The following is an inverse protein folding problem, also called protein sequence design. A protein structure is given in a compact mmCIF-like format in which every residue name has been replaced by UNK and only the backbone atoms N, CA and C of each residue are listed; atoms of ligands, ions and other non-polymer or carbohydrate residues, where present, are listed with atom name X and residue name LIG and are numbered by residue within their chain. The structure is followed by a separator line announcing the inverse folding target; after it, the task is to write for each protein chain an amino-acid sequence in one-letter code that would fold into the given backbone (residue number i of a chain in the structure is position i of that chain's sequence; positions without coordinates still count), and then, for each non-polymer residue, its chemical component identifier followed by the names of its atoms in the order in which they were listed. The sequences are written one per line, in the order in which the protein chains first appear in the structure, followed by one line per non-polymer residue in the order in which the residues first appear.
data_IF_146921220968
#
_entry.id   IF_146921220968
#
_cell.length_a   1.000
_cell.length_b   1.000
_cell.length_c   1.000
_cell.angle_alpha   90.00
_cell.angle_beta   90.00
_cell.angle_gamma   90.00
#
_symmetry.space_group_name_H-M   'P 1'
#
loop_
_entity.id
_entity.type
_entity.pdbx_description
1 polymer ?
#
# COMPACT_ATOMS: atom_id res chain seq x y z
N UNK A 1 -29.91 -11.84 -1.91
CA UNK A 1 -29.16 -10.90 -1.45
C UNK A 1 -29.53 -9.87 -1.04
N UNK A 2 -29.79 -8.52 -0.09
CA UNK A 2 -30.37 -7.81 -0.08
C UNK A 2 -29.13 -6.44 -0.16
N UNK A 3 -29.44 -5.67 -1.34
CA UNK A 3 -28.27 -4.64 -1.85
C UNK A 3 -28.05 -3.81 -0.77
N UNK A 4 -26.84 -3.51 -0.27
CA UNK A 4 -26.51 -2.08 1.04
C UNK A 4 -27.52 -1.40 0.79
N UNK A 5 -28.05 -0.47 1.41
CA UNK A 5 -29.12 0.99 1.43
C UNK A 5 -27.60 2.57 1.11
N UNK A 6 -27.97 2.70 -0.30
CA UNK A 6 -27.06 3.84 -0.56
C UNK A 6 -27.60 4.87 -0.38
N UNK A 7 -27.03 5.35 0.15
CA UNK A 7 -27.31 6.84 0.41
C UNK A 7 -27.69 7.56 -0.87
N UNK A 8 -28.68 8.57 -0.96
CA UNK A 8 -28.93 9.38 -2.62
C UNK A 8 -27.83 10.06 -2.32
N UNK A 9 -27.57 10.78 -3.70
CA UNK A 9 -26.30 10.82 -3.99
C UNK A 9 -27.14 12.81 -3.18
N UNK A 10 -25.79 13.36 -2.96
CA UNK A 10 -26.24 14.75 -1.77
C UNK A 10 -26.74 14.79 -0.72
N UNK A 11 -26.49 13.22 0.13
CA UNK A 11 -27.01 13.39 1.46
C UNK A 11 -25.77 14.05 2.55
N UNK A 12 -25.86 14.73 3.07
CA UNK A 12 -25.30 15.37 4.13
C UNK A 12 -24.39 14.04 5.07
N UNK A 13 -22.99 14.07 5.08
CA UNK A 13 -22.47 13.35 5.82
C UNK A 13 -23.05 13.02 6.89
N UNK A 14 -23.05 14.14 8.14
CA UNK A 14 -23.68 14.15 8.92
C UNK A 14 -25.32 13.26 9.18
N UNK A 15 -25.73 12.72 8.14
CA UNK A 15 -27.05 11.82 8.37
C UNK A 15 -26.67 10.06 7.84
N UNK A 16 -25.33 10.22 7.67
CA UNK A 16 -25.17 9.09 7.29
C UNK A 16 -24.89 7.95 8.49
N UNK A 17 -25.22 6.57 7.87
CA UNK A 17 -25.13 5.63 9.16
C UNK A 17 -23.65 5.61 9.56
N UNK A 18 -23.77 5.25 10.81
CA UNK A 18 -22.41 4.91 11.62
C UNK A 18 -22.21 3.57 11.90
N UNK A 19 -20.89 3.03 11.68
CA UNK A 19 -19.85 3.32 11.70
C UNK A 19 -19.52 3.00 9.91
N UNK A 20 -19.14 4.74 9.47
CA UNK A 20 -18.90 4.73 8.02
C UNK A 20 -17.65 5.38 7.56
N UNK A 21 -17.09 4.28 6.75
CA UNK A 21 -15.52 4.70 6.00
C UNK A 21 -15.92 6.16 5.25
N UNK A 22 -15.28 7.37 5.09
CA UNK A 22 -15.84 8.28 4.18
C UNK A 22 -14.69 9.19 3.44
N UNK A 23 -14.70 9.29 2.04
CA UNK A 23 -13.32 9.66 1.58
C UNK A 23 -13.54 11.20 1.08
N UNK A 24 -12.99 11.93 1.44
CA UNK A 24 -12.63 13.04 0.92
C UNK A 24 -11.96 13.32 -1.00
N UNK A 25 -12.67 13.52 -1.38
CA UNK A 25 -12.39 13.46 -2.83
C UNK A 25 -11.49 14.60 -3.64
N UNK A 26 -11.29 15.57 -2.35
CA UNK A 26 -10.43 16.80 -3.33
C UNK A 26 -9.05 16.57 -2.39
N UNK A 27 -9.25 16.34 -1.15
CA UNK A 27 -7.86 15.73 -0.42
C UNK A 27 -7.36 14.92 -1.02
N UNK A 28 -7.88 13.42 -1.96
CA UNK A 28 -7.17 12.50 -2.22
C UNK A 28 -6.41 13.13 -3.93
N UNK A 29 -7.25 13.67 -4.44
CA UNK A 29 -6.83 14.27 -5.26
C UNK A 29 -5.72 15.26 -5.58
N UNK A 30 -5.73 15.75 -4.33
CA UNK A 30 -4.60 16.68 -3.98
C UNK A 30 -3.35 15.98 -3.78
N UNK A 31 -3.55 15.04 -2.49
CA UNK A 31 -2.45 14.07 -2.31
C UNK A 31 -2.37 13.21 -3.45
N UNK A 32 -2.74 12.71 -4.56
CA UNK A 32 -2.05 11.81 -5.70
C UNK A 32 -1.14 13.20 -6.78
N UNK A 33 -2.04 14.66 -6.93
CA UNK A 33 -1.12 15.56 -7.45
C UNK A 33 0.67 16.03 -7.11
N UNK A 34 0.34 16.28 -5.49
CA UNK A 34 1.41 16.27 -4.67
C UNK A 34 2.54 15.44 -4.52
N UNK A 35 1.98 13.83 -4.40
CA UNK A 35 2.99 13.40 -4.37
C UNK A 35 3.62 12.57 -6.13
N UNK A 36 2.72 12.57 -6.73
CA UNK A 36 3.27 12.27 -8.26
C UNK A 36 3.94 13.31 -8.94
N UNK A 37 3.35 14.17 -8.55
CA UNK A 37 4.38 15.79 -9.07
C UNK A 37 6.01 15.51 -8.80
N UNK A 38 5.95 15.12 -7.72
CA UNK A 38 7.58 14.47 -7.42
C UNK A 38 7.92 13.92 -8.73
N UNK A 39 7.92 13.15 -9.54
CA UNK A 39 8.02 11.95 -10.53
C UNK A 39 7.71 12.66 -11.81
N UNK A 40 7.21 13.79 -11.96
CA UNK A 40 6.62 14.26 -13.21
C UNK A 40 7.80 14.55 -14.46
N UNK A 41 8.72 15.51 -13.86
CA UNK A 41 10.51 15.84 -14.83
C UNK A 41 11.27 15.01 -14.29
N UNK A 42 11.42 13.52 -13.55
CA UNK A 42 12.10 12.93 -13.33
C UNK A 42 12.23 11.68 -14.24
N UNK A 43 13.52 11.23 -14.45
CA UNK A 43 13.30 9.53 -14.88
C UNK A 43 12.64 8.38 -14.15
N UNK A 44 12.71 8.78 -12.93
CA UNK A 44 12.17 7.91 -11.45
C UNK A 44 10.54 7.73 -11.88
N UNK A 45 10.15 7.20 -11.77
CA UNK A 45 8.44 6.76 -11.62
C UNK A 45 7.89 6.17 -10.54
N UNK A 46 6.63 6.94 -10.40
CA UNK A 46 5.76 6.22 -8.93
C UNK A 46 4.91 4.60 -9.68
N UNK A 47 4.91 3.83 -8.98
CA UNK A 47 4.07 2.66 -9.86
C UNK A 47 2.87 2.72 -7.78
N UNK A 48 1.81 3.17 -8.37
CA UNK A 48 0.62 2.85 -7.21
C UNK A 48 0.72 1.49 -7.11
N UNK A 49 0.62 1.58 -5.75
CA UNK A 49 0.43 0.36 -5.29
C UNK A 49 -1.04 0.04 -4.08
N UNK A 50 -2.22 -0.92 -5.07
CA UNK A 50 -3.79 -0.19 -4.72
C UNK A 50 -3.87 -1.01 -3.68
N UNK A 51 -3.10 -1.87 -2.95
CA UNK A 51 -3.37 -2.77 -1.88
C UNK A 51 -4.22 -1.89 -0.69
N UNK A 52 -3.73 -0.42 -0.41
CA UNK A 52 -4.18 0.21 0.46
C UNK A 52 -5.84 0.66 0.57
N UNK A 53 -6.26 0.69 -0.66
CA UNK A 53 -7.22 1.23 -1.23
C UNK A 53 -8.75 0.04 -1.66
N UNK A 54 -7.94 -0.46 -2.19
CA UNK A 54 -8.41 -2.01 -3.13
C UNK A 54 -9.61 -1.70 -4.25
N UNK A 55 -9.74 0.09 -4.97
CA UNK A 55 -10.73 0.29 -5.37
C UNK A 55 -10.53 0.96 -7.29
N UNK A 56 -10.31 0.24 -8.23
CA UNK A 56 -10.09 0.43 -9.35
C UNK A 56 -10.38 1.89 -9.74
N UNK A 57 -11.59 2.36 -9.42
CA UNK A 57 -11.84 3.94 -9.31
C UNK A 57 -10.60 4.88 -9.01
N UNK A 58 -10.11 4.68 -7.70
CA UNK A 58 -8.57 5.25 -6.95
C UNK A 58 -7.37 5.54 -8.04
N UNK A 59 -7.58 3.43 -8.21
CA UNK A 59 -6.05 3.11 -9.31
C UNK A 59 -6.27 4.13 -10.35
N UNK A 60 -7.58 4.45 -11.39
CA UNK A 60 -7.60 5.17 -12.62
C UNK A 60 -6.88 6.75 -12.04
N UNK A 61 -7.48 7.16 -11.42
CA UNK A 61 -7.20 8.66 -10.67
C UNK A 61 -5.85 8.94 -10.45
N UNK A 62 -5.06 7.70 -9.85
CA UNK A 62 -3.63 7.60 -9.88
C UNK A 62 -2.50 7.44 -11.32
N UNK A 63 -3.60 6.45 -12.13
CA UNK A 63 -2.43 6.49 -13.61
C UNK A 63 -2.87 7.50 -14.23
N UNK A 64 -3.89 8.43 -14.03
CA UNK A 64 -4.44 9.89 -14.98
C UNK A 64 -3.57 10.63 -14.74
N UNK A 65 -2.43 10.53 -13.35
CA UNK A 65 -1.78 11.95 -13.08
C UNK A 65 -0.33 12.00 -13.37
N UNK A 66 0.06 12.49 -14.10
CA UNK A 66 1.41 13.08 -14.00
C UNK A 66 2.61 12.28 -13.37
N UNK A 67 3.62 11.31 -13.85
CA UNK A 67 4.92 11.01 -12.89
C UNK A 67 4.67 9.77 -12.25
N UNK A 68 3.68 8.54 -13.26
CA UNK A 68 3.45 7.93 -13.17
C UNK A 68 3.87 6.60 -14.36
N UNK A 69 4.93 5.62 -14.09
CA UNK A 69 5.03 4.51 -15.07
C UNK A 69 3.61 3.69 -16.08
N UNK A 70 2.48 3.87 -15.87
CA UNK A 70 1.27 3.69 -16.82
C UNK A 70 1.27 2.41 -15.99
N UNK A 71 1.68 1.48 -14.77
CA UNK A 71 1.34 0.00 -14.13
C UNK A 71 0.65 0.38 -12.98
N UNK A 72 0.21 -0.44 -12.18
CA UNK A 72 -0.09 -0.45 -10.91
C UNK A 72 0.73 -1.89 -10.34
N UNK A 73 0.86 -1.60 -8.71
CA UNK A 73 1.46 -3.30 -7.98
C UNK A 73 0.46 -3.46 -7.34
N UNK A 74 0.27 -4.42 -6.92
CA UNK A 74 -0.99 -6.04 -6.10
C UNK A 74 -0.21 -6.43 -4.83
N UNK A 75 -0.17 -6.78 -4.00
CA UNK A 75 0.08 -8.35 -3.47
C UNK A 75 -0.43 -9.68 -3.47
N UNK A 76 -1.82 -9.50 -4.07
CA UNK A 76 -2.39 -10.95 -4.24
C UNK A 76 -2.90 -11.13 -5.52
N UNK A 77 -2.81 -12.47 -5.52
CA UNK A 77 -3.32 -12.67 -7.02
C UNK A 77 -4.90 -12.44 -7.21
N UNK A 78 -5.79 -12.69 -6.19
CA UNK A 78 -7.00 -11.93 -6.21
C UNK A 78 -6.84 -11.07 -6.31
N UNK A 79 -6.50 -9.42 -6.16
CA UNK A 79 -6.57 -8.17 -6.26
C UNK A 79 -5.80 -8.11 -7.89
N UNK A 80 -4.43 -9.13 -8.65
CA UNK A 80 -4.35 -8.92 -9.60
C UNK A 80 -5.69 -9.38 -10.38
N UNK A 81 -6.46 -10.46 -10.37
CA UNK A 81 -7.50 -10.81 -11.07
C UNK A 81 -8.53 -10.02 -11.13
N UNK A 82 -8.92 -8.85 -10.12
CA UNK A 82 -10.03 -7.90 -9.95
C UNK A 82 -9.85 -6.72 -10.66
N UNK A 83 -8.14 -6.53 -10.54
CA UNK A 83 -7.33 -5.13 -11.18
C UNK A 83 -7.83 -5.56 -13.14
N UNK A 84 -7.05 -6.51 -13.47
CA UNK A 84 -7.10 -7.34 -14.59
C UNK A 84 -8.59 -7.26 -15.68
N UNK A 85 -9.69 -7.55 -14.51
CA UNK A 85 -11.07 -7.73 -15.09
C UNK A 85 -11.46 -5.86 -14.60
N UNK A 86 -10.77 -5.09 -14.57
CA UNK A 86 -10.87 -3.85 -14.48
C UNK A 86 -10.47 -3.25 -15.65
N UNK A 87 -9.86 -3.79 -16.38
CA UNK A 87 -9.35 -3.50 -17.95
C UNK A 87 -7.60 -2.86 -17.63
N UNK A 88 -7.29 -3.36 -16.36
CA UNK A 88 -5.71 -2.38 -16.15
C UNK A 88 -4.66 -3.67 -16.90
N UNK A 89 -3.54 -3.21 -17.74
CA UNK A 89 -2.96 -3.83 -18.46
C UNK A 89 -1.70 -4.06 -17.95
N UNK A 90 -1.19 -3.60 -16.97
CA UNK A 90 0.53 -3.72 -16.74
C UNK A 90 -0.05 -3.82 -15.34
N UNK A 91 0.12 -5.19 -14.78
CA UNK A 91 -0.02 -5.43 -12.85
C UNK A 91 1.06 -6.16 -12.76
N UNK A 92 1.80 -5.63 -11.64
CA UNK A 92 3.52 -6.18 -10.83
C UNK A 92 2.43 -6.69 -9.72
N UNK A 93 2.56 -8.09 -9.57
CA UNK A 93 2.33 -8.86 -8.16
C UNK A 93 3.43 -8.67 -7.57
N UNK A 94 3.56 -7.77 -6.40
CA UNK A 94 4.72 -7.50 -6.00
C UNK A 94 5.20 -8.59 -4.71
N UNK A 95 4.72 -9.80 -4.63
CA UNK A 95 4.49 -10.97 -3.36
C UNK A 95 5.03 -12.50 -4.51
N UNK A 96 5.54 -13.16 -3.55
CA UNK A 96 5.61 -14.31 -4.63
C UNK A 96 4.64 -15.31 -4.57
N UNK A 97 4.53 -16.41 -5.26
CA UNK A 97 3.31 -17.17 -5.74
C UNK A 97 4.10 -18.52 -5.65
N UNK A 98 3.76 -18.64 -4.99
CA UNK A 98 4.46 -20.27 -4.79
C UNK A 98 3.65 -21.64 -4.32
N UNK A 99 2.57 -22.08 -4.55
CA UNK A 99 1.61 -23.01 -5.30
C UNK A 99 1.02 -23.35 -6.61
N UNK A 100 0.64 -25.13 -6.66
CA UNK A 100 0.54 -25.09 -8.05
C UNK A 100 -0.51 -24.40 -8.72
N UNK A 101 -1.89 -24.07 -8.02
CA UNK A 101 -2.85 -23.68 -7.66
C UNK A 101 -2.94 -22.61 -8.52
N UNK A 102 -2.19 -21.42 -7.59
CA UNK A 102 -2.12 -20.05 -7.73
C UNK A 102 -1.55 -19.89 -8.92
N UNK A 103 -0.03 -20.61 -9.17
CA UNK A 103 1.02 -20.56 -10.54
C UNK A 103 -0.24 -20.49 -11.90
N UNK A 104 -0.64 -21.76 -11.90
CA UNK A 104 -1.83 -22.18 -13.43
C UNK A 104 -2.78 -20.71 -13.36
N UNK A 105 -3.68 -19.70 -12.12
CA UNK A 105 -4.34 -18.63 -12.22
C UNK A 105 -3.45 -17.51 -12.57
N UNK A 106 -2.22 -17.51 -12.25
CA UNK A 106 -0.77 -16.49 -12.61
C UNK A 106 -0.78 -16.79 -14.36
N UNK A 107 -0.88 -17.60 -15.00
CA UNK A 107 -0.08 -17.91 -15.92
C UNK A 107 -1.91 -17.52 -16.97
N UNK A 108 -2.69 -17.95 -16.14
CA UNK A 108 -3.95 -17.50 -16.99
C UNK A 108 -3.90 -16.04 -16.96
N UNK A 109 -3.99 -15.40 -15.79
CA UNK A 109 -4.41 -13.92 -15.87
C UNK A 109 -2.83 -12.88 -17.12
N UNK A 110 -1.79 -13.92 -16.84
CA UNK A 110 -0.77 -13.38 -18.23
C UNK A 110 -1.18 -13.72 -19.37
N UNK A 111 -2.01 -14.57 -19.91
CA UNK A 111 -2.62 -14.86 -21.28
C UNK A 111 -3.61 -13.63 -21.38
N UNK A 112 -4.08 -12.68 -19.87
CA UNK A 112 -5.17 -11.59 -21.04
C UNK A 112 -4.35 -9.99 -20.65
N UNK A 113 -3.30 -10.23 -19.72
CA UNK A 113 -2.86 -8.54 -19.02
C UNK A 113 -0.89 -8.90 -19.11
N UNK A 114 -0.56 -7.80 -18.77
CA UNK A 114 0.70 -7.88 -18.88
C UNK A 114 1.17 -8.15 -17.06
N UNK A 115 1.39 -9.30 -16.64
CA UNK A 115 1.90 -9.28 -15.17
C UNK A 115 3.38 -9.54 -15.30
N UNK A 116 3.99 -8.85 -14.29
CA UNK A 116 5.12 -9.07 -13.55
C UNK A 116 4.96 -9.95 -12.11
N UNK A 117 5.68 -10.30 -11.66
CA UNK A 117 6.00 -10.92 -10.61
C UNK A 117 7.71 -11.16 -9.46
N UNK A 118 7.22 -10.83 -8.24
CA UNK A 118 8.31 -10.90 -7.63
C UNK A 118 9.13 -12.26 -7.45
N UNK A 119 10.45 -12.55 -6.88
CA UNK A 119 10.80 -14.06 -7.28
C UNK A 119 11.96 -13.74 -6.39
N UNK A 120 12.41 -15.13 -4.83
CA UNK A 120 13.69 -14.73 -4.00
C UNK A 120 13.94 -15.89 -4.15
N UNK A 121 13.70 -17.04 -4.66
CA UNK A 121 14.25 -18.69 -4.84
C UNK A 121 13.63 -19.02 -5.86
N UNK A 122 15.15 -20.05 -6.00
CA UNK A 122 15.04 -20.56 -7.03
C UNK A 122 14.10 -21.87 -7.80
N UNK A 123 13.91 -21.81 -7.02
CA UNK A 123 12.75 -23.58 -6.96
C UNK A 123 11.48 -22.83 -7.35
N UNK A 124 11.35 -21.76 -7.19
CA UNK A 124 9.48 -20.96 -7.28
C UNK A 124 10.37 -20.50 -8.53
N UNK A 125 11.21 -19.64 -8.75
CA UNK A 125 11.68 -19.94 -10.22
C UNK A 125 11.50 -20.59 -11.64
N UNK A 126 11.81 -21.94 -11.15
CA UNK A 126 11.66 -22.85 -12.04
C UNK A 126 10.49 -23.32 -12.12
N UNK A 127 9.47 -23.72 -11.02
CA UNK A 127 7.89 -24.10 -10.62
C UNK A 127 7.26 -22.99 -11.79
N UNK A 128 7.59 -21.20 -11.94
CA UNK A 128 6.96 -19.88 -12.17
C UNK A 128 7.63 -20.26 -13.67
N UNK A 129 8.53 -21.24 -14.49
CA UNK A 129 8.83 -21.04 -15.70
C UNK A 129 8.23 -22.12 -16.35
N UNK A 130 8.08 -23.47 -15.56
CA UNK A 130 7.44 -24.90 -15.88
C UNK A 130 5.81 -24.49 -16.02
N UNK A 131 5.23 -23.61 -15.13
CA UNK A 131 3.61 -23.30 -15.49
C UNK A 131 3.60 -22.48 -16.70
N UNK A 132 4.59 -21.19 -16.81
CA UNK A 132 3.93 -20.14 -18.02
C UNK A 132 4.70 -21.03 -19.13
N UNK A 133 5.83 -21.88 -19.55
CA UNK A 133 5.68 -22.66 -20.61
C UNK A 133 4.74 -23.54 -20.80
N UNK A 134 4.13 -24.48 -19.96
CA UNK A 134 2.98 -25.10 -20.12
C UNK A 134 1.56 -24.07 -20.67
N UNK A 135 1.63 -23.26 -20.32
CA UNK A 135 0.25 -22.17 -20.37
C UNK A 135 0.43 -21.70 -21.72
N UNK A 136 2.28 -21.71 -22.19
CA UNK A 136 2.41 -21.10 -23.43
C UNK A 136 2.09 -19.03 -23.20
N UNK A 137 2.50 -18.58 -21.90
CA UNK A 137 3.14 -17.35 -21.70
C UNK A 137 4.31 -17.10 -21.16
N UNK A 138 4.75 -15.92 -21.19
CA UNK A 138 5.77 -15.15 -20.58
C UNK A 138 5.36 -14.55 -19.00
N UNK A 139 6.14 -14.56 -18.37
CA UNK A 139 5.79 -14.34 -16.84
C UNK A 139 7.14 -12.82 -16.77
N UNK A 140 7.33 -11.52 -16.83
CA UNK A 140 7.70 -10.59 -15.99
C UNK A 140 8.24 -10.60 -15.09
N UNK A 141 9.30 -11.27 -14.78
CA UNK A 141 10.30 -11.07 -12.82
C UNK A 141 10.97 -10.60 -12.62
N UNK A 142 10.62 -9.70 -11.60
CA UNK A 142 11.51 -8.80 -10.60
C UNK A 142 12.02 -9.92 -9.67
N UNK A 143 13.47 -9.17 -9.24
CA UNK A 143 13.88 -10.65 -8.14
C UNK A 143 13.66 -9.58 -7.01
N UNK A 144 13.06 -9.87 -5.69
CA UNK A 144 13.38 -9.47 -4.30
C UNK A 144 14.33 -9.19 -3.74
N UNK A 145 15.39 -8.34 -3.88
CA UNK A 145 15.96 -7.92 -2.65
C UNK A 145 15.73 -7.62 -1.28
N UNK A 146 16.31 -8.51 -0.26
CA UNK A 146 15.82 -7.94 0.88
C UNK A 146 16.76 -6.48 1.51
N UNK A 147 16.10 -5.74 2.02
CA UNK A 147 16.46 -4.59 2.05
C UNK A 147 16.33 -3.60 3.36
N UNK A 148 16.27 -4.66 4.83
CA UNK A 148 15.99 -4.57 5.91
C UNK A 148 14.40 -4.80 6.27
N UNK A 149 13.62 -5.41 5.40
CA UNK A 149 12.50 -5.31 6.26
C UNK A 149 12.63 -7.09 6.96
N UNK A 150 13.58 -7.92 6.89
CA UNK A 150 13.40 -9.68 7.68
C UNK A 150 12.32 -10.06 7.01
N UNK A 151 11.75 -10.14 6.06
CA UNK A 151 10.68 -10.63 5.31
C UNK A 151 10.94 -11.45 4.09
N UNK A 152 10.49 -11.12 2.87
CA UNK A 152 10.99 -11.82 1.67
C UNK A 152 12.07 -11.33 1.35
N UNK A 153 12.81 -11.65 0.22
CA UNK A 153 14.12 -11.29 -1.05
C UNK A 153 14.91 -11.97 -0.43
N UNK A 154 15.50 -12.04 -1.25
CA UNK A 154 17.21 -12.46 -1.02
C UNK A 154 18.13 -11.38 -1.18
N UNK A 155 19.08 -12.25 0.02
CA UNK A 155 20.25 -11.34 0.76
C UNK A 155 21.27 -10.88 -0.54
N UNK A 156 21.63 -9.86 -0.50
CA UNK A 156 22.82 -9.35 -1.58
C UNK A 156 23.95 -9.80 -1.39
N UNK A 157 24.28 -10.70 -2.83
CA UNK A 157 25.45 -11.28 -2.47
C UNK A 157 25.36 -12.62 -4.00
N UNK A 158 26.48 -13.28 -3.61
CA UNK A 158 26.44 -14.57 -4.51
C UNK A 158 24.90 -15.23 -5.01
N UNK A 159 24.00 -15.75 -4.05
CA UNK A 159 23.05 -15.83 -4.35
C UNK A 159 22.08 -14.90 -4.96
N UNK A 160 21.91 -13.94 -5.16
CA UNK A 160 21.37 -12.87 -6.07
C UNK A 160 21.52 -13.00 -7.18
N UNK A 161 22.98 -13.34 -7.53
CA UNK A 161 23.61 -13.30 -8.66
C UNK A 161 22.91 -14.36 -9.59
N UNK A 162 23.01 -15.63 -9.46
CA UNK A 162 22.63 -17.10 -9.27
C UNK A 162 21.44 -16.83 -9.51
N UNK A 163 20.20 -16.39 -8.60
CA UNK A 163 19.23 -16.29 -9.16
C UNK A 163 18.64 -15.59 -10.64
N UNK A 164 19.62 -14.47 -10.57
CA UNK A 164 18.96 -13.33 -11.60
C UNK A 164 19.79 -14.46 -12.92
N UNK A 165 21.13 -15.01 -13.19
CA UNK A 165 21.28 -16.04 -14.46
C UNK A 165 20.08 -16.90 -14.27
N UNK A 166 20.06 -17.78 -13.34
CA UNK A 166 18.85 -18.49 -13.19
C UNK A 166 17.48 -18.30 -14.23
N UNK A 167 16.67 -17.42 -13.62
CA UNK A 167 15.39 -16.58 -14.15
C UNK A 167 16.02 -16.16 -15.68
N UNK A 168 17.06 -15.41 -15.66
CA UNK A 168 17.72 -15.16 -17.19
C UNK A 168 17.69 -15.84 -18.19
N UNK A 169 17.83 -17.38 -17.64
CA UNK A 169 18.05 -18.52 -18.85
C UNK A 169 16.95 -19.56 -18.73
N UNK A 170 15.46 -19.22 -18.23
CA UNK A 170 14.59 -20.01 -17.77
C UNK A 170 13.44 -19.75 -19.09
N UNK A 171 13.20 -20.98 -19.75
CA UNK A 171 11.76 -20.39 -20.57
C UNK A 171 10.73 -19.96 -19.92
N UNK A 172 9.58 -18.92 -20.83
CA UNK A 172 8.46 -18.42 -20.01
C UNK A 172 8.63 -17.62 -18.87
N UNK A 173 9.81 -17.23 -18.69
CA UNK A 173 10.19 -15.83 -17.85
C UNK A 173 11.01 -14.61 -18.73
N UNK A 174 11.33 -14.06 -18.15
CA UNK A 174 11.47 -12.32 -18.68
C UNK A 174 11.74 -11.98 -17.13
N UNK A 175 13.42 -11.87 -17.24
CA UNK A 175 13.93 -10.96 -16.21
C UNK A 175 14.15 -9.61 -16.26
N UNK A 176 12.45 -9.06 -15.95
CA UNK A 176 12.56 -7.09 -16.23
C UNK A 176 13.62 -6.78 -15.02
N UNK A 177 13.92 -7.06 -13.96
CA UNK A 177 14.77 -6.39 -13.03
C UNK A 177 14.73 -7.03 -11.91
N UNK A 178 14.95 -6.01 -10.75
CA UNK A 178 14.59 -6.25 -9.25
C UNK A 178 13.76 -4.91 -8.84
N UNK A 179 13.01 -5.30 -7.32
CA UNK A 179 12.64 -4.81 -6.22
C UNK A 179 13.22 -5.24 -4.68
N UNK A 180 12.59 -3.72 -4.07
CA UNK A 180 13.01 -4.40 -2.62
C UNK A 180 12.14 -3.48 -1.83
N UNK A 181 11.97 -3.97 -0.49
CA UNK A 181 11.22 -2.77 0.63
C UNK A 181 11.69 -2.73 1.31
N UNK A 182 11.85 -1.20 2.02
CA UNK A 182 12.57 -0.99 2.96
C UNK A 182 11.39 -0.62 4.26
N UNK A 183 11.58 -0.95 5.59
CA UNK A 183 11.20 -0.44 6.36
C UNK A 183 10.52 0.97 6.34
N UNK A 184 9.26 1.24 7.09
CA UNK A 184 9.04 2.02 7.23
C UNK A 184 9.07 3.08 8.57
N UNK A 185 9.54 4.21 8.79
CA UNK A 185 9.71 5.12 10.42
C UNK A 185 8.75 4.04 11.47
N UNK A 186 9.60 3.95 12.14
CA UNK A 186 9.71 3.49 13.82
C UNK A 186 9.05 4.42 15.04
N UNK A 187 8.55 4.36 15.86
CA UNK A 187 8.62 5.34 16.85
C UNK A 187 8.31 7.10 15.97
N UNK A 188 9.13 7.81 17.14
CA UNK A 188 8.91 9.21 16.88
C UNK A 188 10.55 9.52 16.00
N UNK A 189 11.52 8.75 15.94
CA UNK A 189 12.92 9.09 15.34
C UNK A 189 12.98 9.04 13.98
N UNK A 190 12.60 10.77 13.41
CA UNK A 190 12.13 10.64 11.95
C UNK A 190 13.80 11.01 11.90
N UNK A 191 14.77 11.37 11.90
CA UNK A 191 16.46 11.81 11.82
C UNK A 191 17.33 10.17 11.27
N UNK A 192 17.54 9.41 12.22
CA UNK A 192 17.39 7.96 11.74
C UNK A 192 16.87 7.19 10.74
N UNK A 193 15.65 7.58 11.04
CA UNK A 193 14.86 6.50 9.62
C UNK A 193 15.02 7.17 8.56
N UNK A 194 15.86 8.46 7.96
CA UNK A 194 16.16 9.59 6.53
C UNK A 194 17.46 8.59 6.36
N UNK A 195 18.51 8.32 7.23
CA UNK A 195 19.90 7.62 6.96
C UNK A 195 19.74 5.87 6.97
N UNK A 196 18.98 5.31 7.29
CA UNK A 196 18.22 3.90 7.56
C UNK A 196 17.73 3.78 6.13
N UNK A 197 17.08 4.35 5.55
CA UNK A 197 15.94 4.30 4.61
C UNK A 197 17.33 4.41 3.05
N UNK A 198 18.54 5.73 3.23
CA UNK A 198 18.90 5.97 2.04
C UNK A 198 20.22 4.25 2.19
N UNK A 199 20.67 3.86 3.17
CA UNK A 199 21.28 2.62 3.74
C UNK A 199 20.79 1.44 2.71
N UNK A 200 19.80 1.27 3.09
CA UNK A 200 18.86 -0.09 2.44
C UNK A 200 18.51 0.16 0.70
N UNK A 201 17.95 1.10 0.52
CA UNK A 201 18.23 1.40 -0.80
C UNK A 201 19.15 1.49 -1.37
N UNK A 202 20.44 1.95 -1.29
CA UNK A 202 21.70 1.06 -1.81
C UNK A 202 21.97 0.00 -1.55
N UNK A 203 21.70 -0.80 -1.02
CA UNK A 203 21.33 -2.58 -0.70
C UNK A 203 20.85 -3.01 -2.03
N UNK A 204 19.87 -2.51 -2.61
CA UNK A 204 19.12 -2.83 -3.56
C UNK A 204 19.79 -2.20 -5.09
N UNK A 205 20.54 -1.08 -4.63
CA UNK A 205 21.20 -1.03 -5.70
C UNK A 205 22.51 -1.79 -6.27
N UNK A 206 23.04 -2.12 -5.10
CA UNK A 206 24.31 -2.37 -4.92
C UNK A 206 23.91 -4.49 -5.50
N UNK A 207 22.80 -4.65 -5.24
CA UNK A 207 22.20 -5.49 -5.67
C UNK A 207 22.45 -5.70 -7.67
N UNK A 208 21.84 -4.84 -7.96
CA UNK A 208 21.74 -4.58 -9.17
C UNK A 208 23.25 -4.45 -9.98
N UNK A 209 23.51 -3.50 -9.40
CA UNK A 209 25.25 -3.29 -9.95
C UNK A 209 26.40 -5.26 -9.95
N UNK A 210 25.80 -5.58 -8.96
CA UNK A 210 26.69 -7.23 -9.11
C UNK A 210 26.00 -7.88 -10.31
N UNK A 211 24.74 -7.86 -10.52
CA UNK A 211 24.30 -8.71 -11.27
C UNK A 211 24.41 -8.16 -12.77
N UNK A 212 24.12 -7.25 -12.93
CA UNK A 212 25.14 -6.27 -14.17
C UNK A 212 26.41 -7.01 -14.51
N UNK A 213 27.34 -6.47 -13.72
CA UNK A 213 28.88 -7.20 -14.00
C UNK A 213 28.74 -8.56 -14.05
N UNK A 214 27.99 -9.06 -14.02
CA UNK A 214 27.50 -11.02 -14.42
C UNK A 214 27.43 -11.09 -15.21
N UNK A 215 26.71 -10.24 -16.54
CA UNK A 215 26.21 -10.16 -17.32
C UNK A 215 24.74 -9.95 -17.48
N UNK A 216 23.95 -10.09 -16.75
CA UNK A 216 22.41 -10.06 -16.74
C UNK A 216 22.06 -8.69 -16.46
N UNK A 217 21.28 -7.93 -17.55
CA UNK A 217 20.42 -6.50 -17.60
C UNK A 217 19.38 -6.85 -17.01
N UNK A 218 19.69 -5.61 -15.51
CA UNK A 218 18.72 -4.71 -14.74
C UNK A 218 18.02 -3.55 -14.89
N UNK A 219 17.24 -3.35 -16.04
CA UNK A 219 16.72 -2.34 -16.10
C UNK A 219 15.70 -1.56 -14.90
N UNK A 220 15.01 -2.40 -14.64
CA UNK A 220 14.07 -1.79 -13.16
C UNK A 220 14.58 -2.25 -11.87
N UNK A 221 14.62 -1.25 -11.56
CA UNK A 221 15.31 -1.01 -9.33
C UNK A 221 13.65 -0.18 -9.26
N UNK A 222 13.17 -1.67 -8.78
CA UNK A 222 11.53 -0.96 -8.36
C UNK A 222 12.11 -0.88 -6.94
N UNK A 223 11.47 0.43 -6.09
CA UNK A 223 11.97 0.29 -4.55
C UNK A 223 10.31 0.88 -3.71
N UNK A 224 10.19 0.25 -2.83
CA UNK A 224 9.03 0.62 -2.12
C UNK A 224 9.18 1.20 -0.49
N UNK A 225 7.87 2.11 -0.11
CA UNK A 225 6.56 2.76 0.19
C UNK A 225 6.78 4.01 -0.08
N UNK A 226 5.31 4.49 0.13
CA UNK A 226 5.20 5.78 0.06
C UNK A 226 6.45 6.93 1.19
N UNK A 227 6.12 6.04 2.16
CA UNK A 227 7.70 6.75 3.36
C UNK A 227 8.87 7.18 2.46
N UNK A 228 9.61 6.30 1.91
CA UNK A 228 11.08 6.39 0.81
C UNK A 228 11.17 7.28 -0.36
N UNK A 229 10.09 7.82 -0.65
CA UNK A 229 10.00 8.50 -1.88
C UNK A 229 11.51 9.17 -2.54
N UNK A 230 11.49 10.69 -1.06
CA UNK A 230 12.52 11.33 -1.51
C UNK A 230 13.88 11.39 -1.22
N UNK A 231 14.30 9.91 -0.60
CA UNK A 231 15.38 9.38 -0.47
C UNK A 231 15.81 8.69 -1.93
N UNK A 232 14.34 7.96 -2.09
CA UNK A 232 14.49 7.37 -4.00
C UNK A 232 14.76 8.25 -4.49
N UNK A 233 14.34 9.25 -4.95
CA UNK A 233 14.86 10.31 -5.81
C UNK A 233 16.48 10.53 -5.80
N UNK A 234 16.77 10.65 -4.77
CA UNK A 234 18.39 10.74 -4.38
C UNK A 234 19.62 9.92 -4.50
N UNK A 235 18.95 8.24 -5.06
CA UNK A 235 19.59 7.01 -5.08
C UNK A 235 19.78 6.90 -6.70
N UNK A 236 20.69 7.10 -7.54
CA UNK A 236 20.94 6.99 -8.88
C UNK A 236 20.95 5.25 -9.19
N UNK A 237 20.19 4.90 -9.64
CA UNK A 237 20.17 3.79 -10.43
C UNK A 237 18.78 2.86 -9.76
N UNK A 238 17.76 4.05 -9.06
CA UNK A 238 16.52 3.68 -9.01
C UNK A 238 15.64 3.95 -10.32
N UNK A 239 14.61 3.44 -10.61
CA UNK A 239 13.82 3.63 -11.81
C UNK A 239 12.39 3.58 -11.73
N UNK A 240 11.90 3.03 -10.28
CA UNK A 240 10.53 3.24 -9.49
C UNK A 240 10.44 3.01 -8.30
N UNK A 241 9.32 4.09 -8.05
CA UNK A 241 8.93 4.02 -6.76
C UNK A 241 7.53 3.26 -6.77
N UNK A 242 7.56 2.18 -5.64
CA UNK A 242 5.98 1.48 -4.90
C UNK A 242 5.61 2.39 -4.13
N UNK A 243 4.42 2.87 -4.54
CA UNK A 243 4.12 3.85 -2.97
C UNK A 243 2.29 3.37 -3.04
N UNK A 244 1.58 2.71 -2.41
CA UNK A 244 0.41 2.76 -1.82
C UNK A 244 -0.55 3.92 -0.34
N UNK A 245 -0.06 4.34 -0.08
CA UNK A 245 -0.50 4.89 0.90
C UNK A 245 -1.27 6.71 0.54
N UNK A 246 -0.48 7.02 -0.06
CA UNK A 246 -0.10 8.29 -0.44
C UNK A 246 -1.67 8.98 -0.62
N UNK A 247 -2.44 7.99 -1.32
CA UNK A 247 -3.43 8.93 -2.21
C UNK A 247 -4.94 9.24 -0.96
N UNK A 248 -4.66 8.44 0.20
CA UNK A 248 -6.21 8.29 1.32
C UNK A 248 -4.95 8.61 2.11
N UNK A 249 -4.05 8.63 2.84
CA UNK A 249 -2.79 8.42 3.88
C UNK A 249 -3.56 8.08 4.63
N UNK A 250 -2.76 8.36 6.32
CA UNK A 250 -3.18 7.72 7.51
C UNK A 250 -2.44 8.37 8.16
N UNK A 251 -2.60 8.41 9.87
CA UNK A 251 -1.76 8.97 10.92
C UNK A 251 -0.55 8.97 10.97
N UNK A 252 -0.37 7.59 10.51
CA UNK A 252 0.94 7.07 10.83
C UNK A 252 2.21 7.74 9.99
N UNK A 253 1.70 7.92 8.83
CA UNK A 253 2.67 8.43 7.97
C UNK A 253 2.21 10.07 7.71
N UNK A 254 1.06 10.75 8.48
CA UNK A 254 1.17 12.15 8.58
C UNK A 254 2.51 12.80 9.01
N UNK A 255 2.61 11.89 10.49
CA UNK A 255 3.82 13.03 10.94
C UNK A 255 5.33 12.72 10.07
N UNK A 256 5.56 12.53 8.98
CA UNK A 256 6.60 12.26 8.70
C UNK A 256 6.56 12.74 6.78
N UNK A 257 5.43 12.64 6.52
CA UNK A 257 4.58 13.43 5.15
C UNK A 257 3.59 14.40 5.42
N UNK A 258 4.22 15.17 6.02
CA UNK A 258 3.34 16.47 6.20
C UNK A 258 3.05 17.74 5.07
N UNK A 259 3.10 17.00 4.08
CA UNK A 259 2.67 17.88 2.69
C UNK A 259 1.12 17.04 1.91
N UNK A 260 1.02 15.78 2.84
CA UNK A 260 0.15 14.89 2.41
C UNK A 260 -0.83 14.65 3.22
N UNK A 261 -2.47 14.80 3.45
CA UNK A 261 -3.65 14.67 4.31
C UNK A 261 -4.29 13.85 4.38
N UNK A 262 -5.07 13.34 5.38
CA UNK A 262 -5.71 12.08 5.53
C UNK A 262 -7.25 12.30 4.52
N UNK A 263 -7.26 11.79 4.03
CA UNK A 263 -8.46 11.50 2.63
C UNK A 263 -9.66 10.81 3.43
N UNK A 264 -9.23 9.48 3.79
CA UNK A 264 -9.97 8.72 4.42
C UNK A 264 -10.14 8.42 5.78
N UNK A 265 -11.47 8.63 6.41
CA UNK A 265 -11.68 8.83 7.23
C UNK A 265 -13.16 7.95 8.42
N UNK A 266 -12.91 7.64 9.49
CA UNK A 266 -14.33 7.15 9.60
C UNK A 266 -14.97 7.85 10.26
N UNK A 267 -16.40 8.33 10.05
CA UNK A 267 -17.18 8.77 10.60
C UNK A 267 -18.04 7.80 11.62
N UNK A 268 -18.08 7.76 12.90
CA UNK A 268 -18.55 7.36 14.31
C UNK A 268 -19.91 8.22 15.03
N UNK A 269 -20.60 7.52 15.47
CA UNK A 269 -21.57 8.37 16.22
C UNK A 269 -21.00 7.71 17.74
N UNK A 270 -21.15 8.51 18.80
CA UNK A 270 -21.73 8.67 20.39
C UNK A 270 -22.51 8.18 20.74
N UNK A 271 -22.54 6.56 20.90
CA UNK A 271 -23.92 6.02 21.26
C UNK A 271 -24.16 6.03 23.23
N UNK A 272 -22.79 6.84 23.62
CA UNK A 272 -23.40 6.66 25.05
C UNK A 272 -22.33 7.55 25.42
N UNK A 273 -22.43 8.44 26.71
CA UNK A 273 -21.66 9.23 27.76
C UNK A 273 -21.99 9.15 29.36
N UNK A 274 -21.56 7.99 29.62
CA UNK A 274 -21.75 7.65 31.06
C UNK A 274 -21.02 8.47 32.01
N UNK A 275 -19.74 9.01 32.02
CA UNK A 275 -19.64 9.78 32.51
C UNK A 275 -18.88 11.15 31.91
N UNK A 276 -18.55 12.49 32.23
CA UNK A 276 -18.12 13.62 31.53
C UNK A 276 -16.70 12.76 31.21
N UNK A 277 -16.18 12.44 31.87
CA UNK A 277 -14.36 11.86 31.08
C UNK A 277 -14.76 10.39 30.34
N UNK A 278 -15.68 10.20 29.55
CA UNK A 278 -15.65 9.32 28.70
C UNK A 278 -16.97 9.34 28.03
N UNK A 279 -16.84 9.34 26.52
CA UNK A 279 -17.40 8.70 25.72
C UNK A 279 -17.60 7.15 25.05
N UNK A 280 -18.50 6.94 24.05
CA UNK A 280 -18.41 5.89 23.60
C UNK A 280 -18.89 5.42 21.94
N UNK A 281 -18.33 5.12 21.28
CA UNK A 281 -18.17 5.05 19.92
C UNK A 281 -18.71 3.83 19.52
N UNK A 282 -19.93 3.94 18.55
CA UNK A 282 -20.10 2.89 17.67
C UNK A 282 -18.90 1.89 16.64
N UNK A 283 -17.74 2.72 16.99
CA UNK A 283 -16.41 2.60 15.85
C UNK A 283 -15.40 1.69 16.94
N UNK A 284 -15.41 0.00 16.84
CA UNK A 284 -15.03 -0.46 17.50
C UNK A 284 -13.28 -1.50 16.29
N UNK A 285 -13.17 -2.87 16.99
CA UNK A 285 -12.13 -3.37 16.22
C UNK A 285 -12.26 -3.39 14.51
N UNK A 286 -14.01 -4.01 14.53
CA UNK A 286 -14.31 -4.22 13.40
C UNK A 286 -14.79 -2.85 12.35
N UNK A 287 -14.31 -1.56 12.80
CA UNK A 287 -14.60 -0.27 12.02
C UNK A 287 -12.58 0.26 11.85
N UNK A 288 -12.42 0.09 13.39
CA UNK A 288 -10.85 0.84 13.31
C UNK A 288 -9.61 0.39 12.88
N UNK A 289 -9.83 -1.48 12.46
CA UNK A 289 -8.82 -2.09 12.82
C UNK A 289 -7.36 -1.56 13.41
N UNK A 290 -7.55 -1.58 15.22
CA UNK A 290 -6.36 -0.80 15.72
C UNK A 290 -5.29 -1.49 16.00
N UNK A 291 -5.38 -2.70 15.19
CA UNK A 291 -4.16 -3.70 15.68
C UNK A 291 -2.42 -3.03 16.10
N UNK A 292 -2.12 -2.33 14.58
CA UNK A 292 -0.89 -1.55 14.15
C UNK A 292 -0.96 -0.44 15.04
N UNK A 293 -2.08 0.27 16.11
CA UNK A 293 -2.16 1.67 16.84
C UNK A 293 -3.59 1.85 16.45
N UNK A 294 -4.02 2.89 17.37
CA UNK A 294 -4.87 3.48 17.63
C UNK A 294 -5.49 4.79 16.60
N UNK A 295 -7.21 4.40 16.56
CA UNK A 295 -7.55 5.93 15.77
C UNK A 295 -7.08 7.16 16.46
N UNK A 296 -6.98 8.35 16.06
CA UNK A 296 -7.16 9.92 16.50
C UNK A 296 -7.99 10.41 16.53
N UNK A 297 -8.92 10.64 17.47
CA UNK A 297 -10.34 11.99 17.10
C UNK A 297 -9.79 13.33 16.28
N UNK A 298 -10.49 13.41 15.57
CA UNK A 298 -10.16 14.69 14.47
C UNK A 298 -10.96 15.79 14.67
N UNK A 299 -10.46 17.19 15.44
CA UNK A 299 -11.16 18.10 15.87
C UNK A 299 -11.57 18.44 17.34
N UNK A 300 -11.04 17.36 18.21
CA UNK A 300 -11.55 16.98 19.74
C UNK A 300 -10.30 17.20 20.13
N UNK A 301 -9.52 18.04 20.48
CA UNK A 301 -8.48 18.74 21.79
C UNK A 301 -9.11 17.96 23.06
N UNK A 302 -7.98 17.47 23.50
CA UNK A 302 -8.81 16.68 24.90
C UNK A 302 -9.24 15.27 24.70
N UNK A 303 -9.61 15.04 23.57
CA UNK A 303 -10.46 13.55 23.47
C UNK A 303 -8.93 12.70 22.52
N UNK A 304 -9.21 11.22 23.48
CA UNK A 304 -8.14 10.36 23.23
C UNK A 304 -9.05 9.04 22.84
N UNK A 305 -8.69 8.09 21.30
CA UNK A 305 -9.50 7.27 21.53
C UNK A 305 -8.57 5.44 22.46
N UNK A 306 -8.68 5.13 23.39
CA UNK A 306 -8.12 4.27 24.58
C UNK A 306 -8.48 3.22 24.40
N UNK A 307 -9.52 2.48 24.41
CA UNK A 307 -9.55 1.40 23.94
C UNK A 307 -11.12 0.93 22.88
N UNK A 308 -10.67 -0.34 22.72
CA UNK A 308 -11.65 -1.16 21.49
C UNK A 308 -11.99 -2.30 21.88
N UNK A 309 -13.40 -2.23 22.07
CA UNK A 309 -14.35 -3.83 21.86
C UNK A 309 -14.55 -3.92 19.97
N UNK A 310 -15.40 -5.18 20.24
CA UNK A 310 -15.91 -5.50 18.79
C UNK A 310 -16.54 -4.10 17.93
N UNK A 311 -17.47 -3.65 18.84
CA UNK A 311 -18.07 -2.55 18.05
C UNK A 311 -18.44 -1.79 18.78
N UNK A 312 -17.15 -1.90 20.00
CA UNK A 312 -17.33 0.24 20.89
C UNK A 312 -15.72 0.47 20.49
N UNK A 313 -15.89 1.92 20.50
CA UNK A 313 -14.37 2.31 20.70
C UNK A 313 -14.68 3.19 22.08
N UNK A 314 -14.19 3.08 23.09
CA UNK A 314 -14.09 4.06 23.91
C UNK A 314 -12.49 5.21 23.92
N UNK A 315 -13.50 6.49 24.21
CA UNK A 315 -12.69 7.93 24.57
C UNK A 315 -12.63 8.26 25.61
N UNK A 316 -11.59 8.82 26.17
CA UNK A 316 -11.54 9.38 27.08
C UNK A 316 -11.19 10.64 26.70
N UNK A 317 -12.20 11.63 27.47
CA UNK A 317 -12.05 13.13 27.34
C UNK A 317 -11.93 14.26 28.50
N UNK A 318 -10.71 14.82 28.32
CA UNK A 318 -10.49 15.76 29.01
C UNK A 318 -10.42 17.40 28.68
N UNK A 319 -10.55 18.47 30.02
CA UNK A 319 -10.80 19.23 29.80
C UNK A 319 -12.17 19.84 29.34
N UNK A 320 -12.37 20.83 28.34
CA UNK A 320 -13.54 21.20 27.57
C UNK A 320 -13.75 20.20 26.83
N UNK A 321 -13.11 18.93 26.31
CA UNK A 321 -13.93 17.66 25.10
C UNK A 321 -14.74 17.00 26.24
N UNK A 322 -14.65 16.92 27.65
CA UNK A 322 -15.96 16.44 27.92
C UNK A 322 -17.38 17.11 27.87
N UNK A 323 -17.33 18.26 27.27
CA UNK A 323 -18.61 18.92 26.86
C UNK A 323 -19.20 18.94 25.22
N UNK A 324 -17.95 18.53 24.53
CA UNK A 324 -18.02 18.60 22.88
C UNK A 324 -18.59 17.30 22.47
N UNK A 325 -19.04 15.97 23.39
CA UNK A 325 -19.17 14.61 22.55
C UNK A 325 -20.13 14.09 23.44
N UNK A 326 -21.62 14.69 23.09
CA UNK A 326 -22.87 14.08 23.41
C UNK A 326 -23.59 12.85 22.91
N UNK A 327 -24.17 12.02 23.52
CA UNK A 327 -24.97 10.81 23.26
C UNK A 327 -25.58 11.43 21.36
N UNK A 328 -25.70 10.90 20.70
CA UNK A 328 -26.31 11.23 19.30
C UNK A 328 -25.32 11.96 18.26
N UNK A 329 -23.91 12.75 19.21
CA UNK A 329 -22.93 13.42 18.60
C UNK A 329 -22.29 12.54 17.49
N UNK A 330 -21.73 12.66 16.49
CA UNK A 330 -20.63 12.46 15.40
C UNK A 330 -19.59 12.76 15.52
N UNK A 331 -18.61 12.01 15.18
CA UNK A 331 -17.04 12.17 15.61
C UNK A 331 -16.09 11.28 14.83
N UNK A 332 -15.22 12.27 14.63
CA UNK A 332 -14.41 11.47 13.21
C UNK A 332 -13.31 11.02 13.55
N UNK A 333 -12.87 9.50 13.06
CA UNK A 333 -11.59 8.72 13.08
C UNK A 333 -10.29 8.95 12.39
N UNK A 334 -9.07 9.58 12.48
CA UNK A 334 -8.46 9.24 11.48
C UNK A 334 -7.39 7.61 12.05
N UNK A 335 -7.72 6.97 10.87
CA UNK A 335 -6.92 5.52 11.41
C UNK A 335 -5.96 5.56 11.27
N UNK A 336 -5.03 4.91 12.14
CA UNK A 336 -3.42 4.46 12.35
C UNK A 336 -2.87 4.24 11.07
N UNK A 337 -3.14 2.91 10.64
CA UNK A 337 -3.08 2.34 9.61
C UNK A 337 -4.50 2.01 8.59
N UNK A 338 -4.31 2.74 7.39
CA UNK A 338 -5.90 3.02 6.45
C UNK A 338 -5.86 1.32 6.20
N UNK A 339 -4.54 0.31 5.62
CA UNK A 339 -5.78 -0.68 4.85
C UNK A 339 -6.11 -1.98 5.44
N UNK A 340 -5.55 -1.63 6.81
CA UNK A 340 -6.35 -2.85 7.68
C UNK A 340 -8.03 -2.56 7.94
N UNK A 341 -8.32 -0.83 8.04
CA UNK A 341 -9.87 -0.46 8.38
C UNK A 341 -10.32 -0.46 6.83
N UNK A 342 -9.74 -0.15 5.99
CA UNK A 342 -10.90 -0.24 4.10
C UNK A 342 -10.69 -1.99 4.29
N UNK A 343 -10.04 -2.73 4.58
CA UNK A 343 -10.73 -4.12 4.54
C UNK A 343 -11.67 -4.37 5.14
N UNK A 344 -12.17 -3.73 6.20
CA UNK A 344 -13.04 -4.29 7.41
C UNK A 344 -15.13 -3.53 6.82
N UNK A 345 -14.76 -2.72 5.15
CA UNK A 345 -15.89 -2.52 4.71
C UNK A 345 -15.97 -2.93 3.26
N UNK A 346 -17.02 -3.34 3.21
CA UNK A 346 -17.85 -3.93 1.69
C UNK A 346 -17.98 -2.52 0.88
N UNK A 347 -18.27 -1.22 1.17
CA UNK A 347 -18.58 -0.14 0.33
C UNK A 347 -18.49 1.08 0.81
#
# INVERSE_FOLDING_TARGET
MERPIFQPVGTPVEELDTPALVLDLDVMDRNIQVFQGYFADTAIKARPVVTSHLCPQIARRQLDADGTNGGIAVTTLGEAEVFANAGFADILLANEIVTVSKIRRLCALADQTSVGIAVDNPDNAQQLSSGATEAGVELRVLIEIEAGMGRCGISLGAGAIELAQKVNGLPGLKLEGIMGSVPGPRGDDYSDHQDRTLDNLQVIVEAKLSIERSGVAVPVVSVGGTHCYSQALQVPGVTEVRAGRYPLMDYRLKAFLPELNPAAKILASVISHPVDAMAVLDAGHKATAPDQGRPVLEGIEGGSATRFSAEHGIVDLEGDAQELLNAGDKAWLVPYELGASVNQYDY
#
